data_IF_897425170255
#
_entry.id   IF_897425170255
#
_cell.length_a   1.000
_cell.length_b   1.000
_cell.length_c   1.000
_cell.angle_alpha   90.00
_cell.angle_beta   90.00
_cell.angle_gamma   90.00
#
_symmetry.space_group_name_H-M   'P 1'
#
loop_
_entity.id
_entity.type
_entity.pdbx_description
1 polymer ?
#
# COMPACT_ATOMS: atom_id res chain seq x y z
N UNK A 1 16.25 -3.20 28.83
CA UNK A 1 14.79 -2.17 29.66
C UNK A 1 14.11 -2.64 28.27
N UNK A 2 13.06 -3.26 28.73
CA UNK A 2 11.69 -3.35 27.35
C UNK A 2 10.78 -1.61 27.51
N UNK A 3 10.73 -1.41 26.91
CA UNK A 3 10.23 0.10 26.43
C UNK A 3 8.60 -0.16 25.85
N UNK A 4 7.62 -0.19 25.82
CA UNK A 4 6.58 -0.04 24.92
C UNK A 4 6.25 1.31 24.46
N UNK A 5 6.11 0.83 22.91
CA UNK A 5 6.21 2.21 22.05
C UNK A 5 5.06 2.15 21.21
N UNK A 6 4.39 2.75 21.39
CA UNK A 6 3.14 3.00 21.17
C UNK A 6 3.25 4.21 19.40
N UNK A 7 3.02 3.91 17.99
CA UNK A 7 3.20 4.44 17.23
C UNK A 7 2.54 3.88 15.65
N UNK A 8 1.96 5.26 14.98
CA UNK A 8 1.41 5.14 14.04
C UNK A 8 1.90 4.29 12.60
N UNK A 9 1.50 3.40 12.22
CA UNK A 9 2.24 2.74 10.49
C UNK A 9 1.08 3.47 9.65
N UNK A 10 1.43 4.51 8.74
CA UNK A 10 1.05 4.60 7.60
C UNK A 10 0.84 3.47 7.07
N UNK A 11 -0.06 3.11 5.94
CA UNK A 11 0.13 2.24 4.96
C UNK A 11 -0.86 2.49 3.77
N UNK A 12 -1.06 2.79 2.77
CA UNK A 12 -1.61 2.86 1.47
C UNK A 12 -3.26 3.95 1.73
N UNK A 13 -2.51 4.93 2.51
CA UNK A 13 -3.28 6.38 2.75
C UNK A 13 -4.09 6.03 4.50
N UNK A 14 -3.86 4.70 5.05
CA UNK A 14 -4.77 4.91 6.17
C UNK A 14 -3.35 4.58 6.99
N UNK A 15 -3.27 5.09 8.67
CA UNK A 15 -2.62 5.28 9.65
C UNK A 15 -3.59 3.89 10.62
N UNK A 16 -2.29 3.04 11.04
CA UNK A 16 -3.12 1.94 11.97
C UNK A 16 -2.45 2.29 13.08
N UNK A 17 -2.59 1.84 14.64
CA UNK A 17 -1.93 1.90 15.30
C UNK A 17 -1.27 1.15 16.26
N UNK A 18 0.21 1.05 16.24
CA UNK A 18 1.04 -0.29 16.71
C UNK A 18 1.65 -0.16 17.91
N UNK A 19 1.52 -1.18 18.64
CA UNK A 19 2.08 -1.22 20.20
C UNK A 19 3.26 -1.87 19.68
N UNK A 20 4.30 -1.84 20.09
CA UNK A 20 5.56 -2.57 19.70
C UNK A 20 6.58 -3.04 21.14
N UNK A 21 6.88 -4.06 21.32
CA UNK A 21 7.46 -3.84 22.86
C UNK A 21 8.98 -4.24 22.37
N UNK A 22 9.38 -3.30 22.47
CA UNK A 22 11.11 -3.11 22.19
C UNK A 22 12.23 -2.45 23.39
N UNK A 23 13.39 -3.56 23.38
CA UNK A 23 14.75 -2.70 24.27
C UNK A 23 15.34 -2.09 23.33
N UNK A 24 16.14 -1.58 24.05
CA UNK A 24 17.13 -0.73 23.15
C UNK A 24 18.09 -1.25 22.33
N UNK A 25 18.47 -2.97 22.26
CA UNK A 25 19.07 -3.70 21.22
C UNK A 25 18.61 -3.73 19.94
N UNK A 26 17.26 -3.80 20.23
CA UNK A 26 15.89 -4.29 18.90
C UNK A 26 16.39 -3.02 18.04
N UNK A 27 16.53 -3.72 16.81
CA UNK A 27 16.62 -2.89 15.81
C UNK A 27 15.61 -2.70 14.91
N UNK A 28 16.01 -1.47 13.67
CA UNK A 28 15.09 -0.89 13.44
C UNK A 28 14.42 -1.99 12.38
N UNK A 29 15.45 -3.23 11.39
CA UNK A 29 14.80 -4.64 10.66
C UNK A 29 14.02 -5.07 11.54
N UNK A 30 14.10 -5.69 13.00
CA UNK A 30 13.33 -6.43 13.39
C UNK A 30 11.89 -5.94 13.74
N UNK A 31 11.90 -4.50 13.84
CA UNK A 31 10.48 -3.72 13.92
C UNK A 31 9.93 -3.99 12.72
N UNK A 32 10.66 -3.14 11.38
CA UNK A 32 10.30 -3.46 10.32
C UNK A 32 9.34 -5.16 9.90
N UNK A 33 10.15 -5.94 10.28
CA UNK A 33 9.33 -7.47 10.23
C UNK A 33 8.74 -7.87 11.04
N UNK A 34 8.35 -6.87 12.42
CA UNK A 34 7.41 -7.76 12.94
C UNK A 34 6.10 -6.37 12.47
N UNK A 35 6.40 -5.83 12.39
CA UNK A 35 5.29 -4.53 12.04
C UNK A 35 4.64 -5.11 10.34
N UNK A 36 5.73 -5.48 9.64
CA UNK A 36 4.89 -6.40 8.28
C UNK A 36 3.72 -7.57 8.32
N UNK A 37 4.80 -8.68 9.23
CA UNK A 37 3.86 -9.36 9.69
C UNK A 37 2.68 -9.29 10.50
N UNK A 38 2.27 -8.50 11.50
CA UNK A 38 1.55 -8.19 12.31
C UNK A 38 -0.14 -7.49 11.68
N UNK A 39 0.94 -6.89 10.75
CA UNK A 39 -0.04 -5.69 10.01
C UNK A 39 -0.90 -7.13 8.61
N UNK A 40 -0.03 -8.07 8.04
CA UNK A 40 0.16 -8.44 7.03
C UNK A 40 0.38 -7.86 5.73
N UNK A 41 1.05 -6.74 5.83
CA UNK A 41 1.28 -5.70 4.71
C UNK A 41 2.67 -6.47 3.84
N UNK A 42 2.44 -6.59 2.51
CA UNK A 42 3.88 -7.31 1.37
C UNK A 42 4.77 -5.96 1.15
N UNK A 43 5.59 -5.81 1.43
CA UNK A 43 6.99 -5.26 1.00
C UNK A 43 7.90 -5.61 1.00
N UNK A 44 8.33 -5.11 -1.08
CA UNK A 44 9.58 -6.50 -1.60
C UNK A 44 11.19 -5.97 -0.81
N UNK A 45 11.26 -6.60 -0.74
CA UNK A 45 12.96 -6.61 -0.38
C UNK A 45 12.87 -6.84 1.15
N UNK A 46 14.03 -6.33 1.48
CA UNK A 46 14.25 -5.79 2.79
C UNK A 46 13.42 -4.64 3.38
N UNK A 47 12.13 -5.06 4.43
CA UNK A 47 11.82 -3.85 4.88
C UNK A 47 12.89 -3.10 5.97
N UNK A 48 12.51 -1.91 6.03
CA UNK A 48 12.97 -0.81 7.26
C UNK A 48 11.65 0.41 7.05
N UNK A 49 11.69 1.03 8.17
CA UNK A 49 11.16 2.14 8.28
C UNK A 49 11.70 3.74 8.30
N UNK A 50 10.52 4.66 7.97
CA UNK A 50 10.74 5.80 7.94
C UNK A 50 10.03 6.69 8.87
N UNK A 51 10.20 8.29 9.52
CA UNK A 51 9.26 9.05 10.10
C UNK A 51 9.01 9.87 9.30
N UNK A 52 7.55 9.57 9.00
CA UNK A 52 6.74 10.83 8.39
C UNK A 52 6.52 11.93 8.62
N UNK A 53 7.09 13.05 8.23
CA UNK A 53 6.55 14.48 8.41
C UNK A 53 8.06 14.62 9.15
N UNK A 54 8.95 13.84 9.25
CA UNK A 54 10.89 14.04 9.35
C UNK A 54 11.40 13.89 7.65
N UNK A 55 12.83 14.14 7.69
CA UNK A 55 13.31 13.89 6.77
C UNK A 55 13.02 12.48 6.20
N UNK A 56 12.00 12.32 5.18
CA UNK A 56 11.40 10.84 4.88
C UNK A 56 12.58 9.51 4.56
N UNK A 57 13.61 9.69 5.05
CA UNK A 57 14.92 8.69 4.69
C UNK A 57 14.65 7.58 5.58
N UNK A 58 14.62 6.67 4.76
CA UNK A 58 14.70 5.03 5.43
C UNK A 58 15.72 5.20 6.31
N UNK A 59 14.99 4.68 7.78
CA UNK A 59 16.36 4.04 8.29
C UNK A 59 17.01 3.13 8.19
N UNK A 60 18.35 2.80 8.48
CA UNK A 60 18.71 1.72 8.22
C UNK A 60 18.57 0.82 9.23
N UNK A 61 18.78 -0.83 8.85
CA UNK A 61 17.97 -1.68 9.43
C UNK A 61 19.00 -1.89 10.42
N UNK A 62 20.25 -2.10 10.65
CA UNK A 62 20.91 -2.29 11.64
C UNK A 62 21.25 -1.20 12.90
N UNK A 63 20.69 0.27 12.38
CA UNK A 63 20.08 1.02 13.41
C UNK A 63 19.36 0.34 14.67
N UNK A 64 19.87 0.87 15.96
CA UNK A 64 18.77 0.32 16.99
C UNK A 64 18.10 1.45 17.20
N UNK A 65 16.46 0.99 18.03
CA UNK A 65 15.35 1.96 18.67
C UNK A 65 15.70 2.70 19.34
N UNK A 66 16.91 2.48 20.20
CA UNK A 66 17.50 3.61 20.84
C UNK A 66 18.45 4.77 20.24
N UNK A 67 19.05 4.60 19.10
CA UNK A 67 19.76 5.34 18.69
C UNK A 67 18.98 6.70 16.98
N UNK A 68 17.34 5.76 16.67
CA UNK A 68 17.21 6.28 15.80
C UNK A 68 15.96 7.11 16.13
N UNK A 69 15.67 7.75 17.70
CA UNK A 69 14.95 8.78 18.07
C UNK A 69 12.94 8.38 17.50
N UNK A 70 12.88 7.53 16.96
CA UNK A 70 11.23 6.94 17.29
C UNK A 70 10.83 7.14 18.32
N UNK A 71 9.88 7.46 18.73
CA UNK A 71 8.99 8.18 20.00
C UNK A 71 7.32 7.33 20.03
N UNK A 72 7.31 7.27 21.22
CA UNK A 72 5.18 7.09 21.07
C UNK A 72 4.92 8.40 20.53
N UNK A 73 3.70 7.92 19.71
CA UNK A 73 3.47 9.26 18.81
C UNK A 73 3.59 9.28 17.36
N UNK A 74 4.78 8.89 17.08
CA UNK A 74 5.22 9.03 15.32
C UNK A 74 4.50 8.02 14.73
N UNK A 75 4.29 9.23 13.62
CA UNK A 75 3.62 7.94 12.26
C UNK A 75 5.15 7.39 11.14
N UNK A 76 5.31 6.62 10.98
CA UNK A 76 5.66 6.17 10.29
C UNK A 76 5.49 5.16 9.49
N UNK A 77 6.25 4.78 7.87
CA UNK A 77 6.23 4.30 6.56
C UNK A 77 6.94 3.21 7.02
N UNK A 78 5.88 2.06 6.44
CA UNK A 78 7.37 0.54 5.99
C UNK A 78 7.70 1.03 4.48
N UNK A 79 9.09 0.68 4.05
CA UNK A 79 9.40 0.94 2.89
C UNK A 79 10.65 -0.13 2.70
N UNK A 80 10.83 -0.28 1.66
CA UNK A 80 12.04 -1.15 1.00
C UNK A 80 13.45 -0.69 2.00
N UNK A 81 14.35 -1.04 1.97
CA UNK A 81 15.53 -0.02 2.51
C UNK A 81 16.22 0.26 1.44
N UNK A 82 16.27 -0.42 0.14
CA UNK A 82 17.11 -0.10 -0.99
C UNK A 82 15.57 0.96 -1.81
N UNK A 83 15.90 2.24 -2.03
CA UNK A 83 14.76 2.57 -2.69
C UNK A 83 15.00 2.54 -4.43
N UNK A 84 16.37 2.37 -4.76
CA UNK A 84 16.95 1.95 -6.45
C UNK A 84 16.03 0.36 -6.34
N UNK A 85 16.04 -0.55 -5.68
CA UNK A 85 15.47 -1.66 -5.55
C UNK A 85 14.04 -1.84 -5.67
N UNK A 86 13.89 -0.94 -4.68
CA UNK A 86 11.70 -0.70 -4.83
C UNK A 86 11.54 -0.24 -6.16
N UNK A 87 12.16 1.07 -6.58
CA UNK A 87 11.68 1.66 -7.65
C UNK A 87 12.26 0.43 -8.97
N UNK A 88 13.04 -0.03 -8.83
CA UNK A 88 13.11 -1.23 -10.27
C UNK A 88 12.12 -2.82 -9.87
N UNK A 89 11.49 -3.18 -9.00
CA UNK A 89 10.62 -4.03 -8.65
C UNK A 89 9.73 -3.20 -9.00
N UNK A 90 9.39 -2.47 -8.54
CA UNK A 90 8.39 -1.65 -9.23
C UNK A 90 8.02 -1.44 -10.92
N UNK A 91 9.18 -1.28 -11.28
CA UNK A 91 9.45 -0.63 -12.34
C UNK A 91 9.20 -2.19 -13.39
N UNK A 92 9.94 -3.25 -12.82
CA UNK A 92 9.65 -4.71 -13.54
C UNK A 92 8.60 -5.37 -13.42
N UNK A 93 7.61 -5.01 -12.87
CA UNK A 93 5.73 -5.74 -12.28
C UNK A 93 5.02 -4.61 -12.92
N UNK A 94 5.06 -3.20 -13.55
CA UNK A 94 5.00 -2.53 -14.23
C UNK A 94 5.04 -3.15 -15.70
N UNK A 95 6.40 -3.69 -15.90
CA UNK A 95 6.67 -3.84 -17.54
C UNK A 95 6.45 -5.33 -17.82
N UNK A 96 6.24 -5.95 -16.94
CA UNK A 96 5.80 -7.73 -17.20
C UNK A 96 4.33 -8.01 -16.57
N UNK A 97 3.45 -7.04 -16.55
CA UNK A 97 1.99 -7.24 -16.11
C UNK A 97 1.12 -6.85 -17.64
N UNK A 98 0.18 -7.68 -17.40
CA UNK A 98 -0.55 -7.67 -19.34
C UNK A 98 -1.26 -6.45 -19.17
N UNK A 99 -1.46 -5.46 -17.87
CA UNK A 99 -2.21 -4.29 -18.31
C UNK A 99 -1.84 -3.59 -16.62
N UNK A 100 -1.77 -2.23 -16.75
CA UNK A 100 -1.67 -1.46 -16.12
C UNK A 100 -2.74 -0.73 -15.67
N UNK A 101 -3.72 -0.41 -14.51
CA UNK A 101 -4.64 0.19 -14.08
C UNK A 101 -3.80 1.40 -13.60
N UNK A 102 -4.07 3.23 -14.02
CA UNK A 102 -3.54 4.28 -13.96
C UNK A 102 -4.51 5.02 -13.43
N UNK A 103 -4.42 4.89 -12.08
CA UNK A 103 -5.96 5.70 -11.15
C UNK A 103 -5.08 7.75 -10.93
N UNK A 104 -6.07 8.64 -11.54
CA UNK A 104 -5.85 10.04 -11.16
C UNK A 104 -7.13 10.33 -9.98
N UNK A 105 -6.27 10.69 -8.79
CA UNK A 105 -6.68 11.13 -8.01
C UNK A 105 -7.02 12.45 -7.96
N UNK A 106 -8.57 13.14 -7.71
CA UNK A 106 -9.01 14.89 -7.84
C UNK A 106 -8.17 15.52 -6.81
N UNK A 107 -8.07 14.49 -5.88
CA UNK A 107 -7.93 15.38 -4.17
C UNK A 107 -6.63 15.07 -3.96
N UNK A 108 -6.24 14.37 -4.53
CA UNK A 108 -4.30 15.00 -4.37
C UNK A 108 -3.27 15.17 -5.51
N UNK A 109 -4.07 15.07 -7.21
CA UNK A 109 -3.58 15.44 -8.21
C UNK A 109 -2.49 14.63 -8.74
N UNK A 110 -2.43 13.61 -8.36
CA UNK A 110 -1.33 12.39 -8.64
C UNK A 110 -1.77 11.38 -9.16
N UNK A 111 -1.15 10.98 -9.96
CA UNK A 111 -1.45 9.40 -11.20
C UNK A 111 -0.76 7.86 -10.08
N UNK A 112 -1.68 7.33 -9.65
CA UNK A 112 -0.87 5.99 -9.09
C UNK A 112 -1.42 4.77 -10.14
N UNK A 113 -0.02 4.05 -10.40
CA UNK A 113 -0.25 2.55 -11.72
C UNK A 113 -0.29 2.05 -10.36
N UNK A 114 -0.88 0.55 -10.88
CA UNK A 114 -1.04 -0.39 -10.23
C UNK A 114 -1.25 -1.48 -11.31
N UNK A 115 0.38 -2.08 -11.86
CA UNK A 115 -0.02 -3.86 -12.34
C UNK A 115 -1.18 -4.79 -11.87
N UNK A 116 -1.78 -4.88 -12.95
CA UNK A 116 -3.12 -6.13 -12.97
C UNK A 116 -2.42 -7.26 -13.64
N UNK A 117 -3.32 -8.45 -12.84
CA UNK A 117 -2.62 -9.70 -12.97
C UNK A 117 -3.69 -10.72 -14.06
N UNK A 118 -3.71 -11.28 -14.48
CA UNK A 118 -4.37 -11.94 -15.73
C UNK A 118 -5.31 -12.55 -14.87
N UNK A 119 -6.75 -12.91 -15.01
CA UNK A 119 -7.82 -13.09 -14.33
C UNK A 119 -8.68 -11.89 -13.48
N UNK A 120 -9.06 -12.05 -12.16
CA UNK A 120 -10.01 -10.91 -11.81
C UNK A 120 -8.78 -9.99 -10.74
N UNK A 121 -8.97 -9.04 -10.79
CA UNK A 121 -8.63 -8.09 -10.02
C UNK A 121 -9.18 -7.11 -9.44
N UNK A 122 -9.82 -7.62 -8.12
CA UNK A 122 -10.85 -6.48 -7.51
C UNK A 122 -10.27 -5.02 -7.03
N UNK A 123 -10.65 -3.79 -7.49
CA UNK A 123 -10.52 -2.57 -6.99
C UNK A 123 -11.47 -2.24 -5.82
N UNK A 124 -11.40 -1.39 -4.67
CA UNK A 124 -12.02 -1.20 -3.63
C UNK A 124 -10.94 -0.19 -2.39
N UNK A 125 -11.61 0.20 -1.48
CA UNK A 125 -11.30 0.58 0.00
C UNK A 125 -10.78 -0.58 0.48
N UNK A 126 -11.13 -1.74 0.17
CA UNK A 126 -10.81 -2.60 1.52
C UNK A 126 -9.33 -3.06 1.15
N UNK A 127 -8.65 -3.66 2.32
CA UNK A 127 -6.80 -3.91 2.32
C UNK A 127 -6.90 -4.81 1.78
N UNK A 128 -7.87 -6.20 1.74
CA UNK A 128 -7.89 -7.46 0.93
C UNK A 128 -8.13 -7.44 -0.52
N UNK A 129 -8.29 -6.11 -1.10
CA UNK A 129 -8.52 -6.18 -2.31
C UNK A 129 -7.26 -6.10 -3.50
N UNK A 130 -7.06 -6.34 -4.33
CA UNK A 130 -5.82 -6.74 -5.01
C UNK A 130 -5.41 -4.84 -5.59
N UNK A 131 -6.28 -3.84 -5.79
CA UNK A 131 -6.02 -2.28 -5.88
C UNK A 131 -6.71 -1.64 -4.82
N UNK A 132 -5.78 -1.33 -3.87
CA UNK A 132 -6.75 -0.66 -2.80
C UNK A 132 -6.69 0.82 -3.15
N UNK A 133 -7.85 1.37 -2.97
CA UNK A 133 -8.22 3.06 -3.10
C UNK A 133 -8.47 3.83 -2.04
N UNK A 134 -7.30 4.54 -1.45
CA UNK A 134 -8.02 5.00 0.27
C UNK A 134 -8.81 6.18 0.32
N UNK A 135 -10.23 6.15 -0.97
CA UNK A 135 -10.98 7.19 -0.70
C UNK A 135 -12.88 7.00 -0.17
N UNK A 136 -13.07 7.62 0.65
CA UNK A 136 -14.17 7.71 1.29
C UNK A 136 -15.27 7.18 0.07
N UNK A 137 -15.33 8.20 -0.89
CA UNK A 137 -16.27 7.45 -2.28
C UNK A 137 -16.29 6.18 -2.64
N UNK A 138 -14.96 5.55 -2.29
CA UNK A 138 -15.17 4.06 -3.28
C UNK A 138 -15.38 3.19 -2.06
N UNK A 139 -15.92 2.54 -2.59
CA UNK A 139 -17.06 1.31 -2.07
C UNK A 139 -15.41 0.25 -1.48
N UNK A 140 -15.54 -0.43 -0.63
CA UNK A 140 -14.98 -1.66 0.15
C UNK A 140 -14.50 -2.73 -1.29
N UNK A 141 -15.41 -2.88 -1.74
CA UNK A 141 -15.41 -3.64 -3.30
C UNK A 141 -16.46 -3.31 -4.19
N UNK A 142 -15.64 -2.87 -5.35
CA UNK A 142 -16.45 -1.49 -5.91
C UNK A 142 -16.46 -1.39 -7.46
N UNK A 143 -15.21 -2.40 -7.73
CA UNK A 143 -15.01 -2.90 -9.15
C UNK A 143 -14.49 -3.90 -9.27
N UNK A 144 -14.51 -4.77 -10.23
CA UNK A 144 -13.80 -5.75 -10.71
C UNK A 144 -13.12 -5.79 -12.34
N UNK A 145 -11.97 -5.50 -12.32
CA UNK A 145 -11.18 -5.51 -13.78
C UNK A 145 -10.70 -7.51 -13.92
N UNK A 146 -11.43 -7.91 -15.01
CA UNK A 146 -10.82 -9.04 -15.46
C UNK A 146 -9.92 -8.72 -16.60
N UNK A 147 -8.35 -9.50 -16.44
CA UNK A 147 -7.77 -9.12 -17.54
C UNK A 147 -7.72 -11.01 -18.26
N UNK A 148 -8.06 -11.10 -19.52
CA UNK A 148 -7.90 -11.98 -20.18
C UNK A 148 -7.44 -11.52 -21.74
N UNK A 149 -8.05 -12.66 -22.95
CA UNK A 149 -8.07 -11.69 -24.13
C UNK A 149 -8.54 -10.60 -24.05
N UNK A 150 -9.42 -10.24 -23.49
CA UNK A 150 -10.16 -8.83 -23.27
C UNK A 150 -9.98 -8.35 -22.09
N UNK A 151 -10.23 -6.94 -22.02
CA UNK A 151 -10.62 -6.79 -20.67
C UNK A 151 -11.96 -6.38 -20.56
N UNK A 152 -12.52 -6.90 -19.64
CA UNK A 152 -13.89 -6.55 -18.61
C UNK A 152 -13.92 -5.88 -17.51
N UNK A 153 -14.74 -4.83 -17.19
CA UNK A 153 -14.91 -4.24 -16.44
C UNK A 153 -16.30 -4.44 -15.78
N UNK A 154 -16.55 -4.43 -14.10
CA UNK A 154 -17.62 -4.96 -13.44
C UNK A 154 -18.34 -3.98 -12.21
N UNK A 155 -19.60 -3.70 -12.07
CA UNK A 155 -19.81 -2.92 -11.00
C UNK A 155 -20.18 -3.85 -10.03
N UNK A 156 -18.84 -4.27 -8.95
CA UNK A 156 -19.58 -5.20 -8.03
C UNK A 156 -20.66 -4.76 -6.76
N UNK A 157 -21.37 -3.79 -7.21
CA UNK A 157 -22.15 -3.23 -5.90
C UNK A 157 -21.82 -2.19 -5.34
N UNK A 158 -21.48 -1.17 -5.77
CA UNK A 158 -20.58 -0.13 -5.38
C UNK A 158 -21.78 0.87 -4.94
N UNK A 159 -21.50 2.06 -4.12
CA UNK A 159 -22.41 2.72 -3.58
C UNK A 159 -22.76 4.08 -4.62
N UNK A 160 -21.41 4.54 -5.28
CA UNK A 160 -21.63 5.63 -6.32
C UNK A 160 -21.75 4.74 -7.51
N UNK A 161 -21.75 3.57 -7.98
CA UNK A 161 -21.75 3.34 -9.73
C UNK A 161 -20.08 2.84 -10.31
N UNK A 162 -19.84 2.32 -11.56
CA UNK A 162 -18.99 2.49 -12.21
C UNK A 162 -19.21 3.10 -13.22
N UNK A 163 -18.75 3.62 -13.65
CA UNK A 163 -18.51 4.42 -15.47
C UNK A 163 -17.81 3.51 -16.41
N UNK A 164 -17.94 3.37 -17.89
CA UNK A 164 -17.67 3.50 -18.82
C UNK A 164 -17.51 4.27 -19.93
N UNK A 165 -16.63 5.23 -20.50
CA UNK A 165 -16.67 5.63 -21.79
C UNK A 165 -18.18 6.78 -21.39
N UNK A 166 -18.61 7.39 -19.87
CA UNK A 166 -19.63 8.30 -19.67
C UNK A 166 -21.15 7.29 -19.11
N UNK A 167 -20.78 5.88 -19.75
CA UNK A 167 -22.30 5.18 -19.55
C UNK A 167 -21.71 4.15 -18.02
N UNK A 168 -23.04 4.01 -17.43
CA UNK A 168 -22.68 3.44 -16.43
C UNK A 168 -22.92 1.98 -16.68
N UNK A 169 -22.10 1.45 -16.20
CA UNK A 169 -21.82 -0.57 -15.94
C UNK A 169 -23.02 -0.37 -15.03
N UNK A 170 -23.69 -1.70 -15.68
CA UNK A 170 -25.04 -2.18 -15.21
C UNK A 170 -24.81 -3.82 -15.43
N UNK A 171 -23.71 -4.04 -16.41
CA UNK A 171 -23.03 -5.34 -16.41
C UNK A 171 -21.87 -5.23 -17.05
N UNK A 172 -21.18 -6.65 -17.06
CA UNK A 172 -19.85 -6.54 -17.68
C UNK A 172 -19.58 -6.06 -18.69
N UNK A 173 -18.20 -5.08 -18.81
CA UNK A 173 -18.95 -4.16 -20.01
C UNK A 173 -16.79 -4.36 -20.80
N UNK A 174 -17.12 -4.47 -22.46
CA UNK A 174 -15.65 -4.78 -22.36
C UNK A 174 -14.82 -3.46 -22.93
N UNK A 175 -13.67 -3.44 -22.65
CA UNK A 175 -13.03 -1.89 -22.88
C UNK A 175 -12.26 -1.82 -23.66
#
# INVERSE_FOLDING_TARGET
>A
MHLLLQISVSHQGSAVAVALDCDDGTTVGEVADLIVDRLRIHVPGHPTVAVTGRSHRPLARVETMSEVGIRSGDLIAVQPEDEAVAQRIASDLLATSPAVLVVHATSTQRERRFPLRLGANLIGRDPAVAVKLDDAGVSRRHASVVIRDVIEVDDVGSSQGVWVGGQRVRQPVRV
#
